data_IF_385995548812
#
_entry.id   IF_385995548812
#
_cell.length_a   1.000
_cell.length_b   1.000
_cell.length_c   1.000
_cell.angle_alpha   90.00
_cell.angle_beta   90.00
_cell.angle_gamma   90.00
#
_symmetry.space_group_name_H-M   'P 1'
#
loop_
_entity.id
_entity.type
_entity.pdbx_description
1 polymer ?
#
# COMPACT_ATOMS: atom_id res chain seq x y z
N UNK A 1 3.22 5.19 -22.91
CA UNK A 1 4.22 4.15 -22.51
C UNK A 1 3.51 3.12 -22.29
N UNK A 2 3.75 1.85 -23.85
CA UNK A 2 2.93 0.57 -23.63
C UNK A 2 4.34 -0.15 -22.28
N UNK A 3 4.25 -0.22 -21.33
CA UNK A 3 4.69 -1.45 -20.34
C UNK A 3 4.84 -2.61 -20.56
N UNK A 4 5.63 -2.90 -21.82
CA UNK A 4 5.80 -4.68 -22.09
C UNK A 4 6.37 -5.13 -20.94
N UNK A 5 5.96 -5.76 -19.64
CA UNK A 5 6.40 -6.56 -19.25
C UNK A 5 6.44 -8.35 -19.62
N UNK A 6 7.49 -8.66 -20.55
CA UNK A 6 7.17 -10.33 -20.43
C UNK A 6 7.96 -10.81 -19.01
N UNK A 7 6.35 -11.12 -18.41
CA UNK A 7 6.69 -11.94 -17.74
C UNK A 7 6.30 -13.62 -18.26
N UNK A 8 7.10 -14.69 -18.34
CA UNK A 8 7.36 -15.51 -19.24
C UNK A 8 5.70 -16.00 -19.30
N UNK A 9 5.08 -15.93 -20.41
CA UNK A 9 3.25 -16.95 -20.62
C UNK A 9 2.08 -15.55 -20.35
N UNK A 10 2.51 -14.52 -19.48
CA UNK A 10 1.55 -13.63 -19.52
C UNK A 10 1.63 -12.15 -20.39
N UNK A 11 1.36 -12.60 -21.30
CA UNK A 11 1.98 -11.35 -22.85
C UNK A 11 0.89 -10.80 -22.88
N UNK A 12 -0.59 -10.61 -22.21
CA UNK A 12 -1.83 -10.40 -22.28
C UNK A 12 -2.44 -10.45 -20.50
N UNK A 13 -1.98 -10.53 -19.49
CA UNK A 13 -2.31 -9.95 -18.34
C UNK A 13 -2.70 -8.15 -18.70
N UNK A 14 -3.81 -7.32 -19.81
CA UNK A 14 -4.57 -6.83 -20.01
C UNK A 14 -5.40 -6.68 -18.42
N UNK A 15 -4.64 -5.37 -17.67
CA UNK A 15 -5.73 -4.84 -16.74
C UNK A 15 -7.28 -4.75 -17.29
N UNK A 16 -7.70 -5.36 -18.17
CA UNK A 16 -8.89 -5.26 -19.27
C UNK A 16 -10.01 -4.09 -18.40
N UNK A 17 -9.67 -4.06 -17.67
CA UNK A 17 -10.64 -3.10 -16.67
C UNK A 17 -10.75 -1.88 -16.99
N UNK A 18 -9.18 -1.58 -17.45
CA UNK A 18 -8.85 -0.13 -17.68
C UNK A 18 -8.91 0.39 -19.18
N UNK A 19 -9.38 -0.11 -20.40
CA UNK A 19 -9.12 -0.08 -21.19
C UNK A 19 -10.36 0.97 -22.14
N UNK A 20 -11.77 0.76 -20.89
CA UNK A 20 -13.02 1.76 -21.70
C UNK A 20 -13.60 2.33 -20.56
N UNK A 21 -13.31 3.71 -20.50
CA UNK A 21 -14.80 3.78 -19.17
C UNK A 21 -15.57 4.37 -19.71
N UNK A 22 -16.74 3.77 -18.56
CA UNK A 22 -18.09 3.84 -18.90
C UNK A 22 -18.75 5.11 -18.81
N UNK A 23 -20.17 5.42 -19.27
CA UNK A 23 -20.39 6.67 -19.69
C UNK A 23 -20.51 7.46 -18.05
N UNK A 24 -20.71 6.36 -17.25
CA UNK A 24 -20.73 6.93 -15.75
C UNK A 24 -19.02 7.37 -15.33
N UNK A 25 -17.94 6.67 -15.50
CA UNK A 25 -16.38 6.96 -15.29
C UNK A 25 -16.43 8.51 -16.00
N UNK A 26 -16.79 8.50 -17.15
CA UNK A 26 -16.69 9.79 -17.74
C UNK A 26 -17.36 10.89 -17.61
N UNK A 27 -17.99 11.24 -16.92
CA UNK A 27 -19.08 11.99 -16.17
C UNK A 27 -18.55 12.61 -14.96
N UNK A 28 -18.54 11.06 -14.00
CA UNK A 28 -17.29 11.46 -12.85
C UNK A 28 -15.88 11.97 -13.08
N UNK A 29 -15.13 11.46 -14.05
CA UNK A 29 -13.52 12.20 -14.33
C UNK A 29 -14.14 13.54 -14.60
N UNK A 30 -15.25 14.20 -15.48
CA UNK A 30 -15.31 15.40 -15.73
C UNK A 30 -15.73 16.38 -14.84
N UNK A 31 -16.38 15.56 -13.83
CA UNK A 31 -17.13 16.43 -12.94
C UNK A 31 -16.33 16.71 -11.56
N UNK A 32 -14.93 15.55 -11.07
CA UNK A 32 -14.05 15.80 -10.66
C UNK A 32 -12.97 16.83 -11.18
N UNK A 33 -12.69 16.87 -12.39
CA UNK A 33 -12.13 17.57 -13.24
C UNK A 33 -11.81 19.08 -12.78
N UNK A 34 -13.38 19.39 -12.77
CA UNK A 34 -13.51 20.52 -12.90
C UNK A 34 -13.70 21.49 -11.39
N UNK A 35 -13.55 20.18 -10.25
CA UNK A 35 -13.26 20.62 -8.71
C UNK A 35 -11.80 20.45 -8.50
N UNK A 36 -10.76 19.65 -8.82
CA UNK A 36 -9.98 19.50 -8.48
C UNK A 36 -8.71 20.49 -8.93
N UNK A 37 -8.81 20.13 -10.26
CA UNK A 37 -7.87 20.90 -11.06
C UNK A 37 -7.54 22.29 -10.52
N UNK A 38 -9.03 23.15 -10.64
CA UNK A 38 -8.93 24.75 -9.66
C UNK A 38 -8.51 24.87 -8.71
N UNK A 39 -8.24 23.75 -8.04
CA UNK A 39 -8.28 24.10 -6.55
C UNK A 39 -6.71 23.60 -6.11
N UNK A 40 -6.15 22.98 -7.19
CA UNK A 40 -4.33 22.60 -7.30
C UNK A 40 -4.11 23.72 -8.06
N UNK A 41 -2.47 23.72 -7.13
CA UNK A 41 -1.34 24.74 -7.47
C UNK A 41 -1.51 24.98 -8.72
N UNK A 42 -1.15 26.35 -8.88
CA UNK A 42 -1.04 27.07 -10.23
C UNK A 42 0.15 26.58 -10.68
N UNK A 43 0.87 26.49 -10.59
CA UNK A 43 2.40 26.44 -10.95
C UNK A 43 2.16 24.55 -11.26
N UNK A 44 1.57 23.61 -10.59
CA UNK A 44 1.39 22.20 -11.24
C UNK A 44 -0.02 21.92 -12.06
N UNK A 45 -0.51 23.02 -12.50
CA UNK A 45 -2.29 22.96 -12.79
C UNK A 45 -1.91 22.34 -14.29
N UNK A 46 -0.91 22.49 -15.02
CA UNK A 46 -0.69 21.98 -16.62
C UNK A 46 -0.91 20.69 -16.38
N UNK A 47 0.33 20.48 -15.72
CA UNK A 47 1.23 18.66 -15.33
C UNK A 47 0.12 18.36 -14.79
N UNK A 48 -0.99 18.80 -14.11
CA UNK A 48 -1.83 18.01 -13.27
C UNK A 48 -3.34 17.81 -14.54
N UNK A 49 -3.10 18.75 -15.38
CA UNK A 49 -4.43 18.36 -16.52
C UNK A 49 -3.88 17.06 -17.54
N UNK A 50 -2.37 17.17 -17.53
CA UNK A 50 -2.17 16.20 -18.71
C UNK A 50 -1.88 14.88 -18.20
N UNK A 51 -2.08 14.69 -16.52
CA UNK A 51 -1.92 13.55 -16.06
C UNK A 51 -3.42 12.81 -15.69
N UNK A 52 -4.25 13.99 -15.89
CA UNK A 52 -5.76 13.87 -15.30
C UNK A 52 -6.33 12.49 -15.31
N UNK A 53 -6.60 11.73 -16.38
CA UNK A 53 -7.12 11.05 -17.21
C UNK A 53 -6.88 9.48 -16.75
N UNK A 54 -5.51 9.38 -16.33
CA UNK A 54 -4.77 8.50 -15.43
C UNK A 54 -5.39 8.75 -13.53
N UNK A 55 -4.77 9.85 -13.42
CA UNK A 55 -4.94 10.34 -11.97
C UNK A 55 -6.44 9.74 -11.29
N UNK A 56 -7.25 10.23 -12.24
CA UNK A 56 -8.74 10.17 -11.96
C UNK A 56 -9.07 8.65 -12.02
N UNK A 57 -8.54 7.82 -12.40
CA UNK A 57 -9.44 6.67 -12.86
C UNK A 57 -9.68 5.13 -11.87
N UNK A 58 -8.44 5.53 -11.01
CA UNK A 58 -8.63 4.67 -9.62
C UNK A 58 -10.05 5.15 -8.86
N UNK A 59 -10.17 6.64 -8.25
CA UNK A 59 -11.44 6.94 -7.95
C UNK A 59 -12.63 6.65 -8.84
N UNK A 60 -12.44 6.64 -9.85
CA UNK A 60 -13.75 5.98 -10.73
C UNK A 60 -13.87 4.71 -11.02
N UNK A 61 -12.73 4.05 -10.64
CA UNK A 61 -12.90 2.75 -10.68
C UNK A 61 -13.48 1.76 -9.33
N UNK A 62 -12.88 2.74 -8.46
CA UNK A 62 -13.47 2.58 -7.06
C UNK A 62 -14.99 3.14 -6.51
N UNK A 63 -15.44 3.81 -7.53
CA UNK A 63 -16.97 4.97 -7.31
C UNK A 63 -18.15 3.69 -7.90
N UNK A 64 -17.37 3.38 -9.19
CA UNK A 64 -17.93 2.39 -10.11
C UNK A 64 -18.49 1.07 -9.43
N UNK A 65 -16.80 0.80 -9.34
CA UNK A 65 -16.86 -0.52 -8.42
C UNK A 65 -18.20 -0.70 -7.13
N UNK A 66 -17.88 0.54 -6.38
CA UNK A 66 -19.08 0.40 -5.30
C UNK A 66 -20.28 0.63 -5.41
N UNK A 67 -20.84 1.47 -6.52
CA UNK A 67 -21.88 1.85 -6.90
C UNK A 67 -22.68 0.15 -7.85
N UNK A 68 -21.75 -0.54 -8.52
CA UNK A 68 -22.29 -1.35 -9.14
C UNK A 68 -22.78 -2.82 -7.95
N UNK A 69 -22.04 -2.88 -6.55
CA UNK A 69 -22.19 -4.14 -5.52
C UNK A 69 -23.50 -3.46 -4.89
N UNK A 70 -23.09 -1.80 -4.78
CA UNK A 70 -24.53 -1.39 -3.93
C UNK A 70 -26.07 -1.83 -4.64
N UNK A 71 -25.98 -1.38 -6.02
CA UNK A 71 -27.12 -1.73 -6.95
C UNK A 71 -27.62 -2.84 -7.17
N UNK A 72 -26.66 -4.52 -7.18
CA UNK A 72 -26.48 -5.64 -7.48
C UNK A 72 -26.51 -6.56 -6.13
N UNK A 73 -26.07 -6.24 -5.13
CA UNK A 73 -26.21 -6.57 -3.70
C UNK A 73 -25.96 -5.78 -2.48
N UNK A 74 -27.44 -4.72 -2.14
CA UNK A 74 -26.81 -3.32 -1.39
C UNK A 74 -26.54 -4.36 0.15
N UNK A 75 -26.83 -5.45 0.83
CA UNK A 75 -26.55 -5.94 1.85
C UNK A 75 -24.58 -5.59 1.46
N UNK A 76 -24.58 -6.45 1.01
CA UNK A 76 -22.62 -6.75 0.66
C UNK A 76 -22.41 -4.91 0.54
N UNK A 77 -22.75 -4.35 -0.12
CA UNK A 77 -22.28 -2.57 -0.61
C UNK A 77 -22.29 -1.95 0.42
N UNK A 78 -23.83 -2.35 1.37
CA UNK A 78 -23.55 -1.47 3.28
C UNK A 78 -22.58 -2.10 3.59
N UNK A 79 -21.85 -3.18 4.08
CA UNK A 79 -20.60 -3.96 4.49
C UNK A 79 -19.64 -3.67 3.89
N UNK A 80 -19.50 -3.48 2.75
CA UNK A 80 -18.15 -2.81 2.22
C UNK A 80 -17.86 -1.49 2.59
N UNK A 81 -19.04 -0.72 2.41
CA UNK A 81 -18.85 1.14 2.63
C UNK A 81 -19.35 1.30 4.63
N UNK A 82 -19.40 0.10 5.17
CA UNK A 82 -19.32 0.57 6.45
C UNK A 82 -17.83 0.12 6.83
N UNK A 83 -17.38 -1.20 6.18
CA UNK A 83 -15.54 -1.09 6.33
C UNK A 83 -14.49 0.09 5.82
N UNK A 84 -15.07 0.66 4.93
CA UNK A 84 -14.23 1.55 4.39
C UNK A 84 -14.33 2.43 5.30
N UNK A 85 -15.71 3.09 5.97
CA UNK A 85 -16.19 4.45 6.68
C UNK A 85 -15.30 3.95 7.99
N UNK A 86 -15.27 3.32 8.82
CA UNK A 86 -14.87 2.67 10.37
C UNK A 86 -13.48 2.39 10.06
N UNK A 87 -12.61 1.97 8.64
CA UNK A 87 -10.88 1.96 8.03
C UNK A 87 -10.47 3.34 8.17
N UNK A 88 -11.12 4.35 7.62
CA UNK A 88 -11.06 5.64 6.99
C UNK A 88 -10.82 6.32 8.40
N UNK A 89 -12.37 5.89 9.40
CA UNK A 89 -12.05 6.81 10.87
C UNK A 89 -10.63 6.55 11.62
N UNK A 90 -10.63 5.08 11.87
CA UNK A 90 -9.44 4.64 12.99
C UNK A 90 -8.07 4.92 12.32
N UNK A 91 -8.19 4.90 10.99
CA UNK A 91 -6.63 5.44 10.06
C UNK A 91 -6.45 6.50 10.99
N UNK A 92 -7.00 7.74 10.51
CA UNK A 92 -7.34 9.03 10.43
C UNK A 92 -7.15 9.63 12.56
N UNK A 93 -7.70 8.59 13.15
CA UNK A 93 -7.54 8.69 14.26
C UNK A 93 -6.18 8.57 14.52
N UNK A 94 -5.79 7.15 14.84
CA UNK A 94 -4.36 6.73 14.85
C UNK A 94 -3.15 7.82 14.16
N UNK A 95 -3.78 8.61 12.99
CA UNK A 95 -2.48 9.78 12.71
C UNK A 95 -2.75 10.96 13.51
N UNK A 96 -3.96 10.76 13.76
CA UNK A 96 -3.86 12.56 14.46
C UNK A 96 -3.52 12.35 16.45
N UNK A 97 -3.62 10.87 16.99
CA UNK A 97 -2.69 10.48 18.42
C UNK A 97 -1.16 10.53 17.96
N UNK A 98 -0.80 10.24 16.70
CA UNK A 98 0.76 9.89 16.69
C UNK A 98 1.33 11.44 16.18
N UNK A 99 1.04 12.13 15.40
CA UNK A 99 1.30 13.34 15.44
C UNK A 99 2.35 13.79 16.34
N UNK A 100 1.65 13.96 17.45
CA UNK A 100 2.30 14.51 18.10
C UNK A 100 2.97 14.06 19.74
N UNK A 101 3.28 12.51 19.20
CA UNK A 101 3.99 11.53 19.52
C UNK A 101 5.58 11.96 19.21
N UNK A 102 6.66 11.34 20.16
CA UNK A 102 8.05 11.17 19.43
C UNK A 102 7.85 9.61 18.41
N UNK A 103 8.41 9.68 17.54
CA UNK A 103 8.56 8.43 16.36
C UNK A 103 9.83 8.07 16.18
N UNK A 104 9.76 6.44 15.70
CA UNK A 104 10.43 6.33 15.19
C UNK A 104 10.94 6.44 13.75
N UNK A 105 12.43 6.78 13.28
CA UNK A 105 12.62 7.02 11.98
C UNK A 105 13.00 5.87 11.18
N UNK A 106 12.05 5.25 10.33
CA UNK A 106 12.25 3.91 9.75
C UNK A 106 13.09 3.95 8.91
N UNK A 107 13.22 5.39 8.03
CA UNK A 107 14.04 5.70 6.98
C UNK A 107 15.45 5.12 7.04
N UNK A 108 16.14 4.05 6.29
CA UNK A 108 17.81 3.61 6.57
C UNK A 108 18.38 4.29 5.46
N UNK A 109 19.96 3.45 5.78
CA UNK A 109 20.57 3.53 4.35
C UNK A 109 20.50 2.58 3.23
N UNK A 110 19.53 1.17 3.77
CA UNK A 110 18.83 0.56 2.58
C UNK A 110 17.80 1.46 1.82
N UNK A 111 16.76 2.07 2.50
CA UNK A 111 15.66 2.63 1.58
C UNK A 111 16.51 4.00 0.90
N UNK A 112 17.62 4.70 1.47
CA UNK A 112 18.36 5.68 0.54
C UNK A 112 19.06 5.31 -0.59
N UNK A 113 19.19 3.82 -1.24
CA UNK A 113 19.84 3.53 -2.25
C UNK A 113 18.40 3.26 -3.05
N UNK A 114 17.47 3.62 -2.94
CA UNK A 114 16.06 3.20 -3.75
C UNK A 114 15.77 4.78 -4.43
N UNK A 115 15.78 4.50 -5.89
CA UNK A 115 15.47 6.24 -6.30
C UNK A 115 14.44 6.54 -6.69
N UNK A 116 13.87 7.73 -6.23
CA UNK A 116 12.67 8.15 -6.26
C UNK A 116 11.57 8.25 -7.64
N UNK A 117 10.88 6.99 -7.81
CA UNK A 117 10.13 7.29 -8.98
C UNK A 117 8.64 7.79 -9.14
N UNK A 118 8.27 8.92 -8.70
CA UNK A 118 6.90 9.03 -8.70
C UNK A 118 5.41 8.73 -9.56
N UNK A 119 5.93 8.43 -10.53
CA UNK A 119 5.19 7.28 -11.60
C UNK A 119 4.57 5.99 -11.20
N UNK A 120 5.40 5.34 -10.30
CA UNK A 120 5.29 4.44 -9.47
C UNK A 120 4.01 4.65 -8.89
N UNK A 121 3.22 5.88 -8.90
CA UNK A 121 2.24 6.26 -7.52
C UNK A 121 0.69 5.90 -8.39
N UNK A 122 0.58 5.43 -10.17
CA UNK A 122 -0.33 4.98 -10.05
C UNK A 122 -0.50 3.35 -9.81
N UNK A 123 0.36 2.34 -9.31
CA UNK A 123 0.08 1.04 -8.60
C UNK A 123 -0.32 1.58 -7.30
N UNK A 124 0.50 2.14 -6.99
CA UNK A 124 0.27 2.68 -5.25
C UNK A 124 -1.29 2.84 -4.43
N UNK A 125 -1.84 3.95 -5.73
CA UNK A 125 -2.89 4.32 -5.88
C UNK A 125 -4.31 3.08 -6.30
N UNK A 126 -3.95 2.03 -6.70
CA UNK A 126 -4.59 0.84 -7.47
C UNK A 126 -5.09 -0.25 -6.35
N UNK A 127 -4.61 -0.21 -5.63
CA UNK A 127 -4.79 -1.03 -4.71
C UNK A 127 -6.71 -0.94 -4.23
N UNK A 128 -6.86 0.26 -3.54
CA UNK A 128 -8.17 0.44 -3.64
C UNK A 128 -9.33 0.12 -4.84
N UNK A 129 -9.18 0.14 -6.00
CA UNK A 129 -9.79 -0.21 -7.07
C UNK A 129 -9.74 -1.65 -7.49
N UNK A 130 -8.62 -2.01 -7.30
CA UNK A 130 -8.45 -3.59 -7.54
C UNK A 130 -9.34 -4.35 -6.47
N UNK A 131 -9.20 -3.87 -5.22
CA UNK A 131 -10.41 -4.81 -4.36
C UNK A 131 -11.64 -4.43 -4.61
N UNK A 132 -12.20 -2.92 -4.58
CA UNK A 132 -13.25 -3.33 -5.73
C UNK A 132 -14.15 -3.58 -6.68
N UNK A 133 -12.85 -3.77 -7.51
CA UNK A 133 -12.91 -4.49 -8.62
C UNK A 133 -13.38 -6.17 -7.90
N UNK A 134 -12.48 -6.76 -7.82
CA UNK A 134 -12.71 -8.22 -6.90
C UNK A 134 -13.62 -8.62 -6.04
N UNK A 135 -14.01 -7.92 -5.41
CA UNK A 135 -15.39 -8.15 -4.69
C UNK A 135 -16.59 -7.63 -5.62
N UNK A 136 -16.33 -7.29 -6.25
CA UNK A 136 -17.62 -7.15 -7.53
C UNK A 136 -17.65 -8.16 -8.28
N UNK A 137 -16.36 -8.74 -8.57
CA UNK A 137 -16.34 -9.76 -9.70
C UNK A 137 -16.90 -11.25 -8.71
N UNK A 138 -16.63 -11.51 -7.51
CA UNK A 138 -16.98 -12.39 -6.08
C UNK A 138 -17.75 -12.56 -5.41
N UNK A 139 -18.07 -11.56 -5.40
CA UNK A 139 -19.63 -11.46 -4.33
C UNK A 139 -20.71 -11.95 -4.94
N UNK A 140 -21.19 -12.35 -5.84
CA UNK A 140 -22.32 -12.94 -6.54
C UNK A 140 -21.73 -14.37 -6.15
N UNK A 141 -20.82 -15.01 -5.84
CA UNK A 141 -20.32 -16.51 -5.34
C UNK A 141 -20.44 -16.55 -4.04
N UNK A 142 -20.16 -15.62 -3.32
CA UNK A 142 -19.69 -15.25 -2.02
C UNK A 142 -21.43 -15.55 -1.25
N UNK A 143 -21.58 -16.01 0.22
CA UNK A 143 -22.29 -16.63 0.96
C UNK A 143 -22.62 -15.01 1.71
N UNK A 144 -23.47 -14.27 2.47
CA UNK A 144 -23.32 -13.24 3.02
C UNK A 144 -22.28 -13.75 3.98
N UNK A 145 -22.31 -14.87 4.98
CA UNK A 145 -21.24 -15.14 6.06
C UNK A 145 -19.92 -15.22 5.31
N UNK A 146 -20.07 -15.68 4.43
CA UNK A 146 -18.02 -15.80 3.66
C UNK A 146 -17.81 -14.20 3.16
N UNK A 147 -18.68 -13.42 2.77
CA UNK A 147 -18.42 -11.80 2.69
C UNK A 147 -18.35 -11.26 3.62
N UNK A 148 -18.98 -11.29 4.52
CA UNK A 148 -19.27 -10.65 6.11
C UNK A 148 -17.55 -11.19 6.96
N UNK A 149 -17.24 -12.09 6.85
CA UNK A 149 -16.12 -12.74 7.44
C UNK A 149 -14.84 -12.30 6.46
N UNK A 150 -14.89 -12.04 5.34
CA UNK A 150 -13.73 -11.36 4.20
C UNK A 150 -13.72 -9.73 4.44
N UNK A 151 -14.86 -9.20 5.12
CA UNK A 151 -14.61 -7.68 5.49
C UNK A 151 -14.02 -7.54 6.97
N UNK A 152 -14.67 -8.70 7.72
CA UNK A 152 -13.80 -8.47 9.07
C UNK A 152 -12.56 -8.91 8.77
N UNK A 153 -12.21 -9.78 8.27
CA UNK A 153 -10.60 -10.12 8.12
C UNK A 153 -9.60 -9.00 7.87
N UNK A 154 -10.08 -8.21 6.77
CA UNK A 154 -9.49 -6.94 6.54
C UNK A 154 -9.66 -5.65 7.97
N UNK A 155 -10.93 -6.17 8.10
CA UNK A 155 -10.86 -4.97 9.64
C UNK A 155 -10.36 -5.04 10.60
N UNK A 156 -9.94 -6.77 10.93
CA UNK A 156 -9.08 -6.98 11.89
C UNK A 156 -7.23 -6.70 11.39
N UNK A 157 -7.13 -6.43 10.13
CA UNK A 157 -5.90 -6.35 9.75
C UNK A 157 -5.77 -4.43 9.83
N UNK A 158 -6.77 -3.83 10.00
CA UNK A 158 -6.58 -2.65 10.07
C UNK A 158 -6.39 -2.86 11.86
N UNK A 159 -6.86 -3.18 12.68
CA UNK A 159 -7.27 -2.60 13.78
C UNK A 159 -6.06 -3.30 14.78
N UNK A 160 -5.23 -4.81 14.15
CA UNK A 160 -3.57 -4.86 14.43
C UNK A 160 -2.69 -3.61 14.35
N UNK A 161 -2.77 -3.34 12.71
CA UNK A 161 -2.09 -2.00 12.79
C UNK A 161 -2.35 -0.33 13.04
N UNK A 162 -3.42 -0.31 13.30
CA UNK A 162 -3.40 0.96 14.08
C UNK A 162 -3.02 0.56 15.53
N UNK A 163 -3.36 -0.62 16.33
CA UNK A 163 -2.70 -0.68 17.51
C UNK A 163 -1.34 -0.59 17.46
N UNK A 164 -0.15 -1.42 16.31
CA UNK A 164 1.34 -0.83 16.30
C UNK A 164 1.25 0.95 15.64
N UNK A 165 0.46 1.28 15.07
CA UNK A 165 0.36 3.19 14.79
C UNK A 165 0.72 3.46 16.25
N UNK A 166 -0.10 3.69 17.02
CA UNK A 166 -0.43 4.38 17.87
C UNK A 166 0.67 3.94 18.99
N UNK A 167 0.61 2.32 19.56
CA UNK A 167 2.02 2.17 20.45
C UNK A 167 3.48 2.87 19.94
N UNK A 168 3.90 2.37 18.64
CA UNK A 168 5.35 2.22 18.00
C UNK A 168 5.52 3.30 17.10
N UNK A 169 4.55 4.66 17.03
CA UNK A 169 4.64 5.49 15.70
C UNK A 169 5.77 5.58 15.24
N UNK A 170 6.16 5.37 13.94
CA UNK A 170 7.42 5.38 12.92
C UNK A 170 7.05 6.96 11.55
N UNK A 171 7.89 6.99 11.76
CA UNK A 171 7.94 8.22 10.21
C UNK A 171 9.53 7.88 9.59
N UNK A 172 8.64 8.55 8.16
CA UNK A 172 9.74 8.37 6.84
C UNK A 172 10.01 9.62 6.62
N UNK A 173 11.22 10.34 5.78
CA UNK A 173 11.03 11.54 5.45
C UNK A 173 10.49 11.60 4.26
N UNK A 174 9.76 12.72 3.47
CA UNK A 174 9.44 12.56 1.67
C UNK A 174 9.73 14.23 1.26
N UNK A 175 11.06 14.41 1.24
CA UNK A 175 11.73 15.89 0.72
C UNK A 175 12.26 15.64 -0.82
N UNK A 176 11.16 14.78 -1.79
CA UNK A 176 11.87 14.77 -3.61
C UNK A 176 10.65 15.56 -3.88
N UNK A 177 10.45 16.67 -4.72
CA UNK A 177 9.74 17.05 -4.94
C UNK A 177 9.24 16.77 -6.66
N UNK A 178 8.07 16.48 -7.21
CA UNK A 178 7.32 16.11 -8.30
C UNK A 178 6.40 16.70 -8.39
N UNK A 179 5.83 16.55 -9.93
CA UNK A 179 4.67 16.96 -10.39
C UNK A 179 3.52 16.08 -10.91
N UNK A 180 3.70 14.68 -9.98
CA UNK A 180 2.74 13.67 -9.89
C UNK A 180 1.45 13.80 -9.11
N UNK A 181 -0.12 14.22 -9.83
CA UNK A 181 -1.28 14.69 -9.18
C UNK A 181 -1.62 13.87 -8.08
N UNK A 182 -1.50 12.36 -8.11
CA UNK A 182 -2.17 11.38 -7.70
C UNK A 182 -1.03 11.26 -5.95
N UNK A 183 0.27 11.26 -6.60
CA UNK A 183 1.15 11.09 -5.37
C UNK A 183 1.06 12.69 -4.75
N UNK A 184 0.81 13.72 -4.98
CA UNK A 184 0.46 14.45 -4.23
C UNK A 184 -0.55 14.78 -3.40
N UNK A 185 -1.95 14.21 -3.68
CA UNK A 185 -3.33 14.07 -2.56
C UNK A 185 -3.01 12.93 -1.87
N UNK A 186 -2.36 12.06 -2.28
CA UNK A 186 -1.70 10.74 -1.53
C UNK A 186 -0.77 11.30 -0.18
N UNK A 187 0.09 11.98 -0.37
CA UNK A 187 1.30 13.01 0.45
C UNK A 187 0.61 14.35 1.21
N UNK A 188 -0.54 14.86 0.74
CA UNK A 188 -1.23 15.65 1.32
C UNK A 188 -2.32 15.12 2.19
N UNK A 189 -2.90 14.05 2.04
CA UNK A 189 -3.96 13.42 2.98
C UNK A 189 -3.25 12.14 4.19
N UNK A 190 -2.05 11.80 3.74
CA UNK A 190 -1.46 10.84 4.46
C UNK A 190 -0.42 11.48 4.60
N UNK A 191 0.21 11.86 6.09
CA UNK A 191 1.43 12.76 6.65
C UNK A 191 2.20 11.35 6.36
N UNK A 192 3.61 11.82 7.11
CA UNK A 192 4.65 10.62 6.92
C UNK A 192 4.71 10.35 8.49
N UNK A 193 3.77 9.58 8.62
CA UNK A 193 4.10 9.10 10.12
C UNK A 193 2.81 7.61 10.05
N UNK A 194 3.38 6.80 11.17
CA UNK A 194 2.70 5.19 11.18
C UNK A 194 2.65 4.83 9.79
N UNK A 195 4.39 4.55 9.56
CA UNK A 195 4.14 4.31 8.14
C UNK A 195 4.28 2.64 8.34
N UNK A 196 4.51 2.08 9.49
CA UNK A 196 4.77 0.42 9.61
C UNK A 196 3.99 -0.16 10.56
N UNK A 197 3.10 -1.28 10.16
CA UNK A 197 3.73 -1.89 8.77
C UNK A 197 2.74 -1.06 7.96
N UNK A 198 3.47 -1.56 6.71
CA UNK A 198 2.36 -0.86 5.53
C UNK A 198 0.80 -1.77 5.18
N UNK A 199 0.04 -0.60 5.46
CA UNK A 199 -0.65 -1.51 5.00
C UNK A 199 -1.48 -2.05 3.52
N UNK A 200 -0.58 -1.07 2.56
CA UNK A 200 -0.70 -1.14 1.20
C UNK A 200 -0.27 -2.83 1.30
N UNK A 201 0.60 -3.22 1.46
CA UNK A 201 1.55 -4.04 1.63
C UNK A 201 0.37 -5.76 1.66
N UNK A 202 0.19 -5.65 3.68
CA UNK A 202 -0.95 -6.00 4.04
C UNK A 202 -1.81 -6.20 3.67
N UNK A 203 -2.81 -5.24 2.71
CA UNK A 203 -4.04 -5.71 2.05
C UNK A 203 -3.54 -6.45 0.70
N UNK A 204 -2.83 -6.20 -0.02
CA UNK A 204 -2.06 -6.75 -1.03
C UNK A 204 -2.24 -7.89 -1.10
N UNK A 205 -1.26 -8.96 -0.06
CA UNK A 205 -0.93 -9.93 0.62
C UNK A 205 -2.01 -10.76 0.91
N UNK A 206 -2.89 -10.06 1.81
CA UNK A 206 -3.90 -10.95 2.24
C UNK A 206 -4.90 -11.31 0.97
N UNK A 207 -5.37 -10.20 0.08
CA UNK A 207 -6.13 -10.05 -1.00
C UNK A 207 -5.54 -11.24 -1.78
N UNK A 208 -4.34 -11.38 -2.11
CA UNK A 208 -3.44 -12.39 -2.95
C UNK A 208 -4.08 -13.63 -2.43
N UNK A 209 -3.73 -13.94 -1.01
CA UNK A 209 -3.77 -15.54 -0.44
C UNK A 209 -5.68 -15.73 0.01
N UNK A 210 -6.28 -14.95 -0.07
CA UNK A 210 -7.73 -15.12 -0.24
C UNK A 210 -8.24 -15.67 -1.63
N UNK A 211 -7.50 -14.77 -2.02
CA UNK A 211 -8.14 -14.85 -4.58
C UNK A 211 -7.75 -16.79 -4.56
N UNK A 212 -5.86 -16.95 -3.62
CA UNK A 212 -5.99 -18.19 -4.04
C UNK A 212 -7.03 -19.21 -3.39
N UNK A 213 -7.30 -18.44 -2.85
CA UNK A 213 -8.55 -19.73 -2.31
C UNK A 213 -9.72 -20.13 -3.03
N UNK A 214 -10.49 -18.43 -3.03
CA UNK A 214 -11.78 -18.65 -4.32
C UNK A 214 -11.92 -18.25 -5.13
N UNK A 215 -10.43 -17.83 -5.43
CA UNK A 215 -10.81 -17.25 -6.91
C UNK A 215 -9.85 -18.02 -8.26
N UNK A 216 -8.63 -18.61 -7.75
CA UNK A 216 -7.93 -19.42 -8.63
C UNK A 216 -7.96 -20.54 -8.63
N UNK A 217 -9.22 -21.48 -8.20
CA UNK A 217 -9.65 -22.53 -8.88
C UNK A 217 -10.82 -22.51 -10.14
N UNK A 218 -11.23 -21.06 -9.83
CA UNK A 218 -12.63 -20.98 -10.80
C UNK A 218 -12.13 -20.10 -12.18
N UNK A 219 -11.06 -18.74 -11.74
CA UNK A 219 -10.32 -17.70 -12.69
C UNK A 219 -9.13 -17.10 -12.46
N UNK A 220 -8.58 -18.62 -12.91
CA UNK A 220 -6.85 -18.02 -12.48
C UNK A 220 -6.24 -17.07 -13.64
N UNK A 221 -6.44 -16.64 -14.30
CA UNK A 221 -6.40 -15.37 -15.13
C UNK A 221 -6.39 -14.16 -14.39
N UNK A 222 -7.80 -14.39 -13.79
CA UNK A 222 -7.97 -13.09 -12.48
C UNK A 222 -6.99 -13.27 -10.96
N UNK A 223 -6.61 -14.32 -10.90
CA UNK A 223 -5.69 -14.44 -9.68
C UNK A 223 -4.12 -13.94 -10.58
N UNK A 224 -3.92 -14.49 -11.20
CA UNK A 224 -2.46 -14.16 -12.10
C UNK A 224 -2.31 -12.24 -12.40
N UNK A 225 -3.47 -12.00 -12.80
CA UNK A 225 -3.10 -10.30 -12.54
C UNK A 225 -3.17 -9.69 -11.11
N UNK A 226 -4.22 -10.53 -10.14
CA UNK A 226 -4.23 -9.73 -8.82
C UNK A 226 -2.40 -10.11 -8.21
N UNK A 227 -1.55 -11.19 -8.62
CA UNK A 227 -0.76 -11.66 -7.96
C UNK A 227 0.46 -10.86 -8.61
N UNK A 228 0.45 -10.67 -10.24
CA UNK A 228 1.06 -9.25 -10.56
C UNK A 228 1.24 -8.28 -9.92
N UNK A 229 0.02 -7.66 -9.63
CA UNK A 229 -0.50 -6.29 -9.26
C UNK A 229 0.49 -6.37 -7.73
N UNK A 230 -0.29 -7.20 -6.81
CA UNK A 230 0.44 -7.43 -5.22
C UNK A 230 1.97 -7.39 -5.64
N UNK A 231 2.62 -7.78 -6.51
CA UNK A 231 4.29 -7.93 -6.68
C UNK A 231 4.69 -6.92 -6.96
N UNK A 232 3.85 -5.93 -7.70
CA UNK A 232 4.27 -4.55 -8.37
C UNK A 232 3.96 -3.58 -7.12
N UNK A 233 2.96 -3.94 -6.31
CA UNK A 233 3.27 -3.10 -4.88
C UNK A 233 4.47 -3.33 -3.79
N UNK A 234 4.85 -3.88 -3.78
CA UNK A 234 5.87 -3.96 -3.32
C UNK A 234 7.27 -2.81 -3.90
N UNK A 235 7.28 -2.56 -5.05
CA UNK A 235 7.82 -1.86 -5.83
C UNK A 235 7.56 -0.74 -5.58
N UNK A 236 5.95 -0.44 -5.52
CA UNK A 236 5.58 1.20 -6.08
C UNK A 236 5.37 1.64 -4.73
N UNK A 237 5.51 0.93 -3.60
CA UNK A 237 5.38 1.60 -1.91
C UNK A 237 6.74 1.92 -1.83
N UNK A 238 7.80 1.43 -2.35
CA UNK A 238 9.32 2.12 -1.99
C UNK A 238 9.66 3.04 -3.42
N UNK A 239 9.40 2.38 -4.21
CA UNK A 239 9.74 4.18 -5.53
C UNK A 239 9.17 5.14 -5.04
N UNK A 240 7.80 5.05 -4.21
CA UNK A 240 6.84 6.20 -4.27
C UNK A 240 7.83 6.90 -2.89
N UNK A 241 8.62 6.59 -2.03
CA UNK A 241 9.23 6.57 -0.70
C UNK A 241 7.80 6.76 0.69
N UNK A 242 6.83 6.55 0.09
CA UNK A 242 5.34 5.91 0.92
C UNK A 242 6.05 5.15 1.88
N UNK A 243 6.60 4.50 2.05
CA UNK A 243 7.28 3.14 2.97
C UNK A 243 8.53 3.15 2.53
N UNK A 244 9.24 2.20 3.71
CA UNK A 244 10.45 1.79 3.98
C UNK A 244 10.60 0.35 4.23
N UNK A 245 11.62 -0.14 4.38
CA UNK A 245 11.67 -1.71 4.12
C UNK A 245 11.38 -2.51 5.01
N UNK A 246 11.27 -1.81 6.26
CA UNK A 246 10.80 -2.50 7.58
C UNK A 246 9.53 -2.57 7.73
N UNK A 247 8.80 -1.20 7.24
CA UNK A 247 7.16 -1.43 7.02
C UNK A 247 6.82 -2.54 5.86
N UNK A 248 7.10 -2.48 4.60
CA UNK A 248 6.99 -3.70 3.72
C UNK A 248 7.14 -5.21 4.17
N UNK A 249 8.36 -5.52 5.10
CA UNK A 249 8.14 -6.48 5.94
C UNK A 249 7.20 -6.73 6.80
N UNK A 250 7.06 -5.55 7.65
CA UNK A 250 5.76 -5.64 8.24
C UNK A 250 4.50 -6.21 7.95
N UNK A 251 4.30 -5.32 7.22
CA UNK A 251 3.19 -5.64 6.55
C UNK A 251 2.95 -7.03 5.46
N UNK A 252 4.00 -7.50 5.81
CA UNK A 252 3.72 -8.96 5.49
C UNK A 252 3.89 -9.80 6.26
N UNK A 253 4.39 -9.77 7.78
CA UNK A 253 3.73 -10.56 9.11
C UNK A 253 2.22 -9.94 9.28
N UNK A 254 1.89 -8.56 9.24
CA UNK A 254 0.35 -8.47 9.19
C UNK A 254 -0.20 -9.41 8.46
N UNK A 255 -0.19 -9.45 7.18
CA UNK A 255 -1.01 -10.16 6.34
C UNK A 255 -0.96 -12.05 6.79
N UNK A 256 0.12 -12.04 6.69
CA UNK A 256 0.35 -13.46 7.28
C UNK A 256 -0.44 -13.90 8.74
N UNK A 257 -0.50 -13.13 9.93
CA UNK A 257 -0.89 -13.17 11.16
C UNK A 257 -2.77 -13.28 11.31
N UNK A 258 -3.08 -12.15 10.33
CA UNK A 258 -4.58 -12.53 9.98
C UNK A 258 -5.30 -13.38 8.59
N UNK A 259 -4.31 -13.78 8.06
CA UNK A 259 -4.58 -14.69 7.07
C UNK A 259 -4.56 -16.24 8.11
N UNK A 260 -3.90 -16.43 8.62
CA UNK A 260 -3.69 -17.48 9.52
C UNK A 260 -4.45 -17.86 10.72
N UNK A 261 -4.91 -16.50 11.17
CA UNK A 261 -5.98 -16.70 12.43
C UNK A 261 -7.19 -16.84 11.80
N UNK A 262 -7.74 -16.04 10.28
CA UNK A 262 -8.92 -16.51 9.96
C UNK A 262 -9.12 -17.21 8.71
N UNK A 263 -8.42 -17.76 8.90
CA UNK A 263 -8.32 -19.12 7.30
C UNK A 263 -7.85 -20.34 7.87
N UNK A 264 -7.51 -20.65 8.66
CA UNK A 264 -6.32 -21.69 9.43
C UNK A 264 -5.69 -22.68 7.94
N UNK A 265 -5.17 -22.05 7.36
CA UNK A 265 -4.84 -22.52 5.91
C UNK A 265 -3.04 -22.30 5.56
N UNK A 266 -2.68 -22.56 5.32
CA UNK A 266 -1.12 -22.20 4.73
C UNK A 266 -0.97 -21.11 3.61
N UNK A 267 -0.70 -19.71 4.52
CA UNK A 267 -0.12 -18.73 4.05
C UNK A 267 1.46 -18.31 2.41
N UNK A 268 1.15 -18.11 1.61
CA UNK A 268 1.97 -17.94 0.65
C UNK A 268 2.75 -16.46 1.11
N UNK A 269 3.74 -16.55 1.10
CA UNK A 269 4.20 -15.38 1.59
C UNK A 269 5.31 -14.09 0.17
N UNK A 270 5.17 -14.87 -1.04
CA UNK A 270 5.65 -14.70 -2.20
C UNK A 270 7.28 -14.28 -1.94
N UNK A 271 7.92 -14.80 -0.84
CA UNK A 271 9.03 -14.65 -1.23
C UNK A 271 10.33 -15.22 -1.75
N UNK A 272 9.71 -16.73 -2.88
CA UNK A 272 9.91 -17.31 -4.02
C UNK A 272 10.17 -16.37 -4.88
N UNK A 273 9.25 -15.05 -5.21
CA UNK A 273 9.20 -13.97 -6.27
C UNK A 273 10.89 -13.21 -5.98
N UNK A 274 11.34 -13.08 -4.34
CA UNK A 274 12.04 -11.98 -4.17
C UNK A 274 13.54 -11.91 -5.33
N UNK A 275 13.98 -13.24 -5.97
CA UNK A 275 15.55 -13.41 -6.38
C UNK A 275 15.02 -12.79 -8.01
N UNK A 276 13.78 -12.86 -8.52
CA UNK A 276 13.57 -12.36 -9.87
C UNK A 276 13.34 -10.80 -9.51
N UNK A 277 12.16 -10.53 -8.83
CA UNK A 277 11.99 -8.82 -8.29
C UNK A 277 13.95 -8.03 -8.07
N UNK A 278 14.58 -9.00 -7.71
CA UNK A 278 15.77 -8.48 -7.20
C UNK A 278 16.81 -7.96 -8.45
N UNK A 279 16.92 -9.59 -9.59
CA UNK A 279 17.45 -9.01 -10.89
C UNK A 279 16.62 -8.11 -11.50
N UNK A 280 15.45 -7.57 -11.24
CA UNK A 280 14.96 -6.75 -12.11
C UNK A 280 14.96 -5.18 -11.59
N UNK A 281 14.78 -4.82 -10.31
CA UNK A 281 14.96 -4.04 -9.40
C UNK A 281 16.10 -4.13 -8.08
N UNK A 282 18.00 -3.87 -8.96
CA UNK A 282 18.76 -3.88 -8.01
C UNK A 282 18.84 -3.17 -6.57
N UNK A 283 18.40 -2.05 -6.83
CA UNK A 283 18.40 -0.84 -5.98
C UNK A 283 17.75 -0.96 -4.74
N UNK A 284 16.55 -2.52 -4.83
CA UNK A 284 15.75 -2.22 -3.46
C UNK A 284 16.31 -3.87 -3.01
N UNK A 285 16.88 -3.62 -1.87
CA UNK A 285 17.25 -4.89 -1.14
C UNK A 285 16.17 -5.99 -0.49
N UNK A 286 16.17 -6.70 -1.19
CA UNK A 286 14.77 -7.67 -0.69
C UNK A 286 14.95 -8.72 -0.65
N UNK A 287 16.29 -9.04 0.09
CA UNK A 287 17.22 -9.63 0.97
C UNK A 287 16.67 -9.19 2.58
N UNK A 288 16.89 -7.79 2.81
CA UNK A 288 16.28 -7.07 3.89
C UNK A 288 15.25 -7.15 3.98
N UNK A 289 14.38 -7.02 2.86
CA UNK A 289 12.59 -7.59 3.18
C UNK A 289 12.60 -9.04 3.96
N UNK A 290 13.37 -10.00 3.43
CA UNK A 290 12.90 -11.28 4.00
C UNK A 290 13.34 -11.15 5.12
N UNK A 291 15.10 -11.35 5.88
CA UNK A 291 15.53 -10.71 6.60
C UNK A 291 14.41 -10.70 7.72
N UNK A 292 14.14 -9.51 7.92
CA UNK A 292 12.97 -8.99 8.61
C UNK A 292 11.54 -9.75 8.76
N UNK A 293 11.23 -9.96 7.50
CA UNK A 293 9.71 -10.65 7.73
C UNK A 293 10.24 -12.12 8.43
N UNK A 294 11.16 -12.73 8.19
CA UNK A 294 11.38 -14.03 8.98
C UNK A 294 11.52 -13.90 10.33
N UNK A 295 11.79 -12.72 10.65
CA UNK A 295 12.58 -12.64 12.14
C UNK A 295 10.99 -12.44 13.02
N UNK A 296 9.97 -11.45 12.26
CA UNK A 296 8.54 -11.32 12.74
C UNK A 296 7.42 -12.28 12.37
N UNK A 297 7.78 -13.49 11.29
CA UNK A 297 6.99 -14.65 10.64
C UNK A 297 7.42 -15.73 11.96
N UNK A 298 8.59 -15.93 12.80
CA UNK A 298 9.16 -16.38 13.45
C UNK A 298 9.26 -16.70 14.95
N UNK A 299 8.28 -14.67 15.27
CA UNK A 299 8.14 -14.15 16.75
C UNK A 299 6.57 -14.88 16.72
N UNK A 300 6.41 -15.35 18.02
CA UNK A 300 5.40 -15.62 18.69
C UNK A 300 5.02 -14.24 19.49
N UNK A 301 3.27 -13.61 19.44
CA UNK A 301 2.59 -12.57 20.36
C UNK A 301 2.19 -11.71 19.25
N UNK A 302 1.22 -10.66 19.62
CA UNK A 302 0.98 -9.45 18.83
C UNK A 302 1.88 -8.90 17.77
N UNK A 303 1.44 -8.61 16.83
CA UNK A 303 2.00 -7.74 15.55
C UNK A 303 2.92 -6.81 16.50
N UNK A 304 1.96 -5.88 17.43
CA UNK A 304 2.54 -4.76 18.32
C UNK A 304 3.45 -4.92 19.13
N UNK A 305 3.65 -6.24 19.71
CA UNK A 305 4.89 -6.93 20.42
C UNK A 305 6.12 -6.79 19.52
N UNK A 306 6.23 -7.32 18.45
CA UNK A 306 7.03 -8.11 17.79
C UNK A 306 7.79 -6.62 16.91
N UNK A 307 6.98 -6.07 16.44
CA UNK A 307 7.53 -4.66 16.04
C UNK A 307 7.70 -4.01 16.77
N UNK A 308 7.57 -3.68 18.00
CA UNK A 308 8.14 -2.84 19.27
C UNK A 308 9.96 -4.21 19.81
N UNK A 309 9.57 -5.02 19.92
CA UNK A 309 11.07 -5.40 20.36
C UNK A 309 11.96 -5.42 18.94
N UNK A 310 11.82 -5.24 17.69
CA UNK A 310 12.54 -4.97 16.57
C UNK A 310 13.27 -3.91 16.92
N UNK A 311 12.19 -2.72 16.66
CA UNK A 311 12.85 -1.30 16.98
C UNK A 311 13.86 -1.59 17.84
N UNK A 312 13.77 -1.51 19.29
CA UNK A 312 14.17 -1.71 20.58
C UNK A 312 15.73 -2.14 20.06
N UNK A 313 15.41 -3.83 19.66
CA UNK A 313 16.82 -4.34 19.12
C UNK A 313 17.41 -4.00 18.74
N UNK A 314 17.37 -3.46 17.59
CA UNK A 314 17.82 -3.09 16.45
C UNK A 314 18.63 -1.36 16.89
N UNK A 315 17.96 -0.87 17.90
CA UNK A 315 18.07 0.20 18.42
C UNK A 315 17.44 1.75 17.39
N UNK A 316 16.49 1.50 16.57
CA UNK A 316 15.99 2.46 16.05
C UNK A 316 15.87 3.68 16.83
N UNK A 317 16.19 4.92 16.24
CA UNK A 317 16.60 6.39 16.92
C UNK A 317 14.39 6.89 16.92
N UNK A 318 14.58 7.58 18.01
CA UNK A 318 13.22 8.79 18.18
C UNK A 318 13.35 9.65 17.56
N UNK A 319 12.61 10.73 17.12
CA UNK A 319 12.94 11.95 16.57
C UNK A 319 11.67 12.35 17.37
N UNK A 320 12.08 13.87 17.91
CA UNK A 320 10.48 14.62 18.41
C UNK A 320 9.44 15.12 17.11
N UNK A 321 8.64 15.01 17.30
CA UNK A 321 7.31 15.52 16.74
C UNK A 321 7.32 16.79 15.52
N UNK A 322 8.69 18.12 16.22
CA UNK A 322 8.81 19.30 15.75
C UNK A 322 10.41 19.15 14.69
N UNK A 323 10.72 17.90 15.08
CA UNK A 323 12.27 17.62 14.20
C UNK A 323 12.06 17.92 12.82
N UNK A 324 12.62 18.08 11.53
CA UNK A 324 12.67 18.25 10.62
C UNK A 324 13.68 17.26 10.24
N UNK A 325 12.83 15.91 9.85
CA UNK A 325 13.96 14.48 9.10
C UNK A 325 14.35 14.87 8.03
N UNK A 326 13.81 15.72 6.90
CA UNK A 326 13.78 15.44 6.03
C UNK A 326 15.42 15.80 5.41
N UNK A 327 15.96 14.73 4.18
CA UNK A 327 17.51 14.90 4.56
C UNK A 327 18.22 13.89 5.26
N UNK A 328 17.51 12.93 6.13
CA UNK A 328 18.03 12.33 7.31
C UNK A 328 17.88 10.63 7.22
N UNK A 329 18.55 10.05 7.69
CA UNK A 329 18.22 8.53 7.88
C UNK A 329 18.78 7.63 8.85
N UNK A 330 18.32 6.81 9.10
CA UNK A 330 19.06 6.13 10.50
C UNK A 330 19.83 4.72 9.93
N UNK A 331 21.40 5.43 10.30
CA UNK A 331 21.76 4.17 9.99
C UNK A 331 22.34 2.87 11.12
N UNK A 332 21.07 1.74 10.34
CA UNK A 332 21.27 1.33 11.34
C UNK A 332 22.52 0.43 11.96
N UNK A 333 23.91 0.65 11.42
CA UNK A 333 25.55 0.05 11.84
C UNK A 333 25.58 0.63 12.71
N UNK A 334 25.74 2.21 13.02
CA UNK A 334 25.81 2.93 13.90
C UNK A 334 25.13 3.18 15.03
N UNK A 335 23.90 3.26 14.69
CA UNK A 335 22.32 3.39 15.41
C UNK A 335 22.31 4.89 15.68
N UNK A 336 22.25 5.37 14.55
CA UNK A 336 22.40 6.91 15.14
C UNK A 336 21.66 7.58 13.34
N UNK A 337 21.41 8.63 13.68
CA UNK A 337 20.45 9.52 12.69
C UNK A 337 21.70 10.71 11.86
N UNK A 338 21.41 10.34 10.75
CA UNK A 338 22.73 10.48 9.41
C UNK A 338 21.95 11.51 8.64
N UNK A 339 22.50 13.06 8.39
CA UNK A 339 22.38 13.95 7.73
C UNK A 339 23.17 13.28 6.38
N UNK A 340 21.94 13.86 5.17
CA UNK A 340 22.32 13.30 4.26
C UNK A 340 23.20 14.53 3.23
N UNK A 341 24.11 14.30 2.72
CA UNK A 341 25.28 15.34 2.72
C UNK A 341 24.73 16.22 1.15
N UNK A 342 24.30 17.29 0.88
CA UNK A 342 23.90 17.38 -0.47
C UNK A 342 24.14 17.60 -1.57
N UNK A 343 25.68 16.80 -2.08
CA UNK A 343 26.17 16.27 -3.09
C UNK A 343 25.76 14.98 -3.36
N UNK A 344 25.17 13.73 -2.25
CA UNK A 344 24.74 12.89 -2.42
C UNK A 344 23.03 12.82 -3.33
N UNK A 345 22.25 14.09 -2.50
CA UNK A 345 20.84 14.73 -3.10
C UNK A 345 20.62 14.34 -4.33
N UNK A 346 21.59 14.34 -5.61
CA UNK A 346 21.42 14.40 -6.91
C UNK A 346 21.66 13.30 -7.92
N UNK A 347 21.95 12.32 -6.78
CA UNK A 347 21.90 10.85 -7.31
C UNK A 347 20.51 10.41 -6.97
#
# INVERSE_FOLDING_TARGET
>A
MKIRNTVNGCENVDLVEFQNPSAFSKALREILRRIIIPLSDEENREAYNQQWDVASRNIELTVEGLAKLLARHPIFGAYAVGGVVNWLHDYFSAQQESVLKQRHLVYTEYDKKIPFRPEEDIMYVYMIAQIASIINKTCSRLSRQEFKHLVETFQEANDIAVDVFKQYPTTMPRFTDHKRLSLKVVQKLDKPINCCPSLHIGYSMLLDNVARIMILPQNPGVFEALRYSTLRMFNSVLYTGQHSIIDVAFGMVLARKVFESAYNTNYHDLTDAFGAMHQQQPSIDYKEIQRIYEYGAAASGSLTDIVGEYLAANGYAKVNPDEDINGCYFDTQRKEIVKIVAQEADL
#
